data_IF_264723647543
#
_entry.id   IF_264723647543
#
_cell.length_a   1.000
_cell.length_b   1.000
_cell.length_c   1.000
_cell.angle_alpha   90.00
_cell.angle_beta   90.00
_cell.angle_gamma   90.00
#
_symmetry.space_group_name_H-M   'P 1'
#
loop_
_entity.id
_entity.type
_entity.pdbx_description
1 polymer ?
#
# COMPACT_ATOMS: atom_id res chain seq x y z
N UNK A 1 1.44 -1.14 8.77
CA UNK A 1 1.71 -0.74 10.39
C UNK A 1 0.35 -1.20 10.42
N UNK A 2 -0.63 0.08 9.72
CA UNK A 2 -2.62 0.26 10.02
C UNK A 2 -3.00 -1.87 10.13
N UNK A 3 -2.13 -2.64 9.80
CA UNK A 3 -3.13 -3.98 9.15
C UNK A 3 -1.65 -4.81 9.68
N UNK A 4 -1.26 -4.29 10.05
CA UNK A 4 -0.35 -5.62 10.83
C UNK A 4 0.80 -5.92 10.34
N UNK A 5 1.45 -7.31 10.59
CA UNK A 5 2.59 -7.70 9.80
C UNK A 5 2.17 -8.81 8.52
N UNK A 6 1.50 -9.32 8.51
CA UNK A 6 0.78 -10.20 7.35
C UNK A 6 0.40 -9.80 6.07
N UNK A 7 0.05 -8.68 6.50
CA UNK A 7 -1.17 -8.11 4.99
C UNK A 7 -0.40 -6.88 4.94
N UNK A 8 -0.43 -6.71 3.51
CA UNK A 8 0.21 -5.17 3.03
C UNK A 8 -1.40 -4.11 2.95
N UNK A 9 -1.50 -3.29 3.06
CA UNK A 9 -2.42 -2.23 2.50
C UNK A 9 -2.13 -1.63 1.04
N UNK A 10 -3.33 -1.75 0.35
CA UNK A 10 -3.40 -1.24 -1.38
C UNK A 10 -4.14 -0.09 -1.11
N UNK A 11 -4.08 1.06 -2.26
CA UNK A 11 -4.43 2.15 -2.80
C UNK A 11 -4.51 2.45 -3.92
N UNK A 12 -6.12 2.63 -4.64
CA UNK A 12 -5.91 3.16 -5.86
C UNK A 12 -7.10 3.96 -5.84
N UNK A 13 -6.55 4.61 -7.02
CA UNK A 13 -7.35 5.89 -7.30
C UNK A 13 -8.68 5.57 -8.37
N UNK A 14 -8.30 4.11 -8.37
CA UNK A 14 -9.33 3.53 -9.72
C UNK A 14 -10.16 1.93 -9.06
N UNK A 15 -11.42 1.94 -9.21
CA UNK A 15 -11.80 1.03 -8.89
C UNK A 15 -11.32 -0.59 -9.29
N UNK A 16 -11.47 -0.54 -10.77
CA UNK A 16 -11.60 -1.59 -11.88
C UNK A 16 -9.76 -2.30 -11.60
N UNK A 17 -8.90 -0.86 -11.62
CA UNK A 17 -7.39 -1.35 -10.96
C UNK A 17 -7.21 -1.76 -10.01
N UNK A 18 -7.76 -1.37 -8.74
CA UNK A 18 -8.00 -1.97 -7.07
C UNK A 18 -7.67 -3.64 -7.76
N UNK A 19 -9.17 -4.09 -8.22
CA UNK A 19 -9.83 -5.10 -8.46
C UNK A 19 -9.11 -6.32 -9.41
N UNK A 20 -8.32 -5.48 -10.34
CA UNK A 20 -7.62 -6.21 -11.57
C UNK A 20 -6.08 -6.68 -10.13
N UNK A 21 -5.87 -5.80 -9.31
CA UNK A 21 -4.72 -6.21 -8.40
C UNK A 21 -5.03 -7.37 -7.59
N UNK A 22 -6.53 -6.92 -7.15
CA UNK A 22 -6.55 -7.65 -5.86
C UNK A 22 -6.97 -9.43 -6.58
N UNK A 23 -7.87 -9.39 -7.61
CA UNK A 23 -7.98 -10.15 -8.33
C UNK A 23 -6.50 -10.71 -8.83
N UNK A 24 -5.51 -10.47 -9.19
CA UNK A 24 -4.19 -11.12 -9.31
C UNK A 24 -3.72 -11.84 -8.89
N UNK A 25 -3.73 -11.24 -7.42
CA UNK A 25 -3.19 -11.84 -5.94
C UNK A 25 -3.88 -12.82 -4.91
N UNK A 26 -5.26 -13.49 -6.23
CA UNK A 26 -6.48 -14.08 -5.19
C UNK A 26 -5.84 -15.35 -4.35
N UNK A 27 -4.68 -16.06 -4.95
CA UNK A 27 -4.21 -17.18 -4.71
C UNK A 27 -3.69 -17.12 -2.92
N UNK A 28 -3.70 -15.95 -2.64
CA UNK A 28 -3.42 -15.44 -0.98
C UNK A 28 -1.57 -15.74 -0.40
N UNK A 29 -0.98 -16.07 -1.70
CA UNK A 29 0.33 -15.77 -1.25
C UNK A 29 1.11 -14.71 -0.58
N UNK A 30 0.77 -13.46 -1.01
CA UNK A 30 0.96 -12.44 -0.39
C UNK A 30 -0.69 -12.45 -0.37
N UNK A 31 -0.82 -11.15 1.25
CA UNK A 31 -2.15 -11.10 1.46
C UNK A 31 -2.13 -9.37 1.47
N UNK A 32 -3.44 -9.07 0.81
CA UNK A 32 -3.19 -7.55 0.67
C UNK A 32 -4.90 -6.92 1.16
N UNK A 33 -5.27 -5.83 1.65
CA UNK A 33 -6.20 -5.20 1.45
C UNK A 33 -6.28 -3.88 1.72
N UNK A 34 -7.75 -3.59 0.78
CA UNK A 34 -7.70 -2.23 0.70
C UNK A 34 -8.00 -1.48 1.47
N UNK A 35 -7.69 -0.07 1.48
CA UNK A 35 -7.33 1.21 2.68
C UNK A 35 -8.15 1.87 1.73
N UNK A 36 -9.35 2.88 1.93
CA UNK A 36 -9.58 3.62 1.24
C UNK A 36 -8.86 5.44 1.38
N UNK A 37 -8.86 5.88 -0.20
CA UNK A 37 -8.76 7.43 -0.09
C UNK A 37 -9.18 8.24 0.04
N UNK A 38 -9.31 8.47 2.17
CA UNK A 38 -10.23 9.30 2.08
C UNK A 38 -9.45 10.78 2.03
N UNK A 39 -10.35 11.43 1.10
CA UNK A 39 -10.04 13.00 0.51
C UNK A 39 -9.80 13.70 1.60
N UNK A 40 -11.01 13.56 2.45
CA UNK A 40 -11.08 14.77 3.87
C UNK A 40 -9.73 14.73 4.33
N UNK A 41 -8.58 13.51 4.20
CA UNK A 41 -7.46 13.60 5.30
C UNK A 41 -6.18 14.19 4.77
N UNK A 42 -7.25 14.89 3.31
CA UNK A 42 -6.11 15.74 2.74
C UNK A 42 -5.29 17.23 3.52
N UNK A 43 -6.38 17.46 4.27
CA UNK A 43 -6.24 18.74 5.01
C UNK A 43 -4.86 18.30 6.21
N UNK A 44 -5.04 16.99 6.95
CA UNK A 44 -3.88 16.65 7.76
C UNK A 44 -2.41 16.86 6.91
N UNK A 45 -2.37 16.46 5.65
CA UNK A 45 -1.20 16.70 4.83
C UNK A 45 -0.51 17.94 4.79
N UNK A 46 -1.63 19.05 4.71
CA UNK A 46 -1.53 20.39 4.79
C UNK A 46 -0.32 20.82 5.60
N UNK A 47 -1.15 20.51 7.13
CA UNK A 47 -0.63 20.21 8.13
C UNK A 47 0.69 20.42 8.73
N UNK A 48 0.76 18.90 7.72
CA UNK A 48 2.23 18.22 8.35
C UNK A 48 3.59 19.06 7.48
N UNK A 49 3.17 19.52 6.65
CA UNK A 49 4.05 20.51 5.53
C UNK A 49 4.08 21.87 6.13
N UNK A 50 2.98 21.97 6.84
CA UNK A 50 3.34 23.30 7.39
C UNK A 50 3.59 23.47 8.74
N UNK A 51 3.81 22.26 9.67
CA UNK A 51 4.08 21.89 10.54
C UNK A 51 5.32 20.63 10.64
N UNK A 52 5.65 21.11 10.69
CA UNK A 52 6.89 19.85 10.75
C UNK A 52 7.34 19.32 12.06
N UNK A 53 7.20 20.18 12.95
CA UNK A 53 7.85 19.57 14.27
C UNK A 53 6.50 19.12 14.87
N UNK A 54 4.85 19.29 14.50
CA UNK A 54 3.84 18.47 15.08
C UNK A 54 3.83 17.11 14.09
N UNK A 55 4.33 15.91 14.44
CA UNK A 55 4.27 14.97 13.89
C UNK A 55 2.47 14.30 14.07
N UNK A 56 1.64 15.25 13.36
CA UNK A 56 0.40 15.00 13.47
C UNK A 56 -0.73 13.94 13.26
N UNK A 57 -0.24 12.96 14.33
CA UNK A 57 -1.21 11.97 14.80
C UNK A 57 -0.65 10.83 13.67
N UNK A 58 -0.49 9.54 14.42
CA UNK A 58 -0.37 8.56 13.81
C UNK A 58 -1.37 8.05 13.31
N UNK A 59 -2.68 9.00 13.07
CA UNK A 59 -3.92 8.13 12.78
C UNK A 59 -3.95 8.64 11.29
N UNK A 60 -4.31 7.46 10.46
CA UNK A 60 -4.70 7.71 9.22
C UNK A 60 -3.36 7.51 8.54
N UNK A 61 -2.12 7.35 9.32
CA UNK A 61 -1.13 7.50 8.41
C UNK A 61 -0.40 6.90 7.22
N UNK A 62 -0.93 5.51 6.61
CA UNK A 62 -1.16 4.97 5.57
C UNK A 62 -2.22 5.44 4.83
N UNK A 63 -3.06 6.41 5.31
CA UNK A 63 -3.92 6.85 4.44
C UNK A 63 -3.68 8.38 3.25
N UNK A 64 -2.79 9.20 5.05
CA UNK A 64 -2.24 10.14 4.22
C UNK A 64 -1.09 10.30 3.66
N UNK A 65 0.00 9.12 3.59
CA UNK A 65 0.74 8.39 3.07
C UNK A 65 0.63 8.41 1.46
N UNK A 66 -0.57 8.10 1.34
CA UNK A 66 -1.06 6.99 -0.12
C UNK A 66 -1.50 9.02 -0.95
N UNK A 67 -2.39 9.64 0.14
CA UNK A 67 -2.94 10.50 -0.58
C UNK A 67 -1.64 11.76 -1.03
N UNK A 68 -0.69 12.03 -0.25
CA UNK A 68 0.70 13.11 -0.55
C UNK A 68 1.31 12.14 -2.03
N UNK A 69 1.44 10.50 -1.99
CA UNK A 69 2.00 9.98 -3.96
C UNK A 69 0.64 10.30 -4.53
N UNK A 70 -0.15 10.27 -4.94
CA UNK A 70 -1.70 10.61 -5.53
C UNK A 70 -1.29 11.81 -6.32
N UNK A 71 -0.63 12.98 -5.06
CA UNK A 71 -0.58 14.63 -5.93
C UNK A 71 0.69 14.56 -6.75
N UNK A 72 1.16 13.19 -7.33
CA UNK A 72 2.20 13.17 -7.98
C UNK A 72 2.18 12.12 -9.05
N UNK A 73 0.40 11.76 -9.18
CA UNK A 73 0.18 10.47 -10.47
C UNK A 73 -0.95 11.09 -11.69
N UNK A 74 -1.31 12.32 -11.29
CA UNK A 74 -1.87 13.02 -11.99
C UNK A 74 -2.96 12.40 -11.79
N UNK A 75 -3.56 12.29 -13.71
CA UNK A 75 -4.85 11.44 -13.82
C UNK A 75 -4.53 10.25 -14.33
N UNK A 76 -3.25 9.59 -13.99
CA UNK A 76 -3.09 8.01 -14.10
C UNK A 76 -3.40 7.24 -13.48
N UNK A 77 -4.02 6.53 -13.90
CA UNK A 77 -4.01 4.80 -12.87
C UNK A 77 -2.85 4.22 -12.30
N UNK A 78 -3.54 4.24 -10.86
CA UNK A 78 -2.10 3.96 -9.76
C UNK A 78 -2.64 2.93 -8.67
N UNK A 79 -1.32 1.95 -8.53
CA UNK A 79 -1.66 1.55 -7.10
C UNK A 79 -0.37 1.93 -6.16
N UNK A 80 -0.49 2.24 -5.27
CA UNK A 80 0.19 2.44 -4.40
C UNK A 80 0.25 0.88 -2.83
N UNK A 81 1.48 0.44 -2.52
CA UNK A 81 1.48 -0.67 -1.64
C UNK A 81 2.07 0.04 -0.38
N UNK A 82 1.22 0.04 0.57
CA UNK A 82 2.13 0.53 2.08
C UNK A 82 2.31 -1.21 2.83
N UNK A 83 3.75 -1.40 2.78
CA UNK A 83 4.25 -2.99 2.89
C UNK A 83 4.97 -2.30 4.39
N UNK A 84 5.29 -1.00 5.18
CA UNK A 84 5.81 -1.25 6.42
C UNK A 84 5.58 -2.37 7.57
N UNK A 85 4.37 -2.89 7.38
CA UNK A 85 3.92 -4.08 8.44
C UNK A 85 4.91 -5.31 7.73
N UNK A 86 4.14 -5.55 6.78
CA UNK A 86 4.94 -7.33 6.21
C UNK A 86 6.88 -7.11 5.48
N UNK A 87 7.02 -6.10 5.68
CA UNK A 87 8.67 -5.86 4.48
C UNK A 87 9.67 -6.51 5.26
N UNK A 88 9.52 -6.71 6.67
CA UNK A 88 10.68 -7.27 6.99
C UNK A 88 9.85 -8.47 8.68
N UNK A 89 10.26 -9.63 8.01
CA UNK A 89 10.63 -10.70 9.04
C UNK A 89 11.42 -10.33 10.28
N UNK A 90 10.82 -10.89 11.58
CA UNK A 90 11.62 -10.65 12.91
C UNK A 90 11.51 -11.74 13.15
N UNK A 91 11.47 -12.94 12.39
CA UNK A 91 11.81 -14.44 12.71
C UNK A 91 11.73 -15.21 11.74
N UNK A 92 12.53 -16.76 12.05
CA UNK A 92 12.16 -16.75 10.79
C UNK A 92 10.76 -17.87 11.00
N UNK A 93 10.52 -18.47 9.50
CA UNK A 93 9.48 -18.78 9.20
C UNK A 93 9.29 -19.61 8.20
N UNK A 94 8.29 -20.40 8.00
CA UNK A 94 7.86 -21.33 7.09
C UNK A 94 8.14 -20.58 5.56
N UNK A 95 7.69 -19.52 5.39
CA UNK A 95 8.07 -18.68 4.14
C UNK A 95 9.16 -17.69 4.12
N UNK A 96 9.30 -17.02 4.73
CA UNK A 96 10.58 -16.01 5.15
C UNK A 96 11.55 -16.01 6.41
N UNK A 97 13.07 -16.29 5.86
CA UNK A 97 13.70 -15.77 6.85
C UNK A 97 13.78 -14.53 7.43
N UNK A 98 14.36 -14.33 8.66
CA UNK A 98 14.80 -13.25 9.48
C UNK A 98 15.15 -12.28 9.03
N UNK A 99 15.10 -10.74 8.57
CA UNK A 99 15.50 -9.79 7.71
C UNK A 99 14.19 -9.74 6.38
N UNK A 100 14.52 -8.59 5.55
CA UNK A 100 14.06 -8.57 4.73
C UNK A 100 13.12 -9.76 3.44
N UNK A 101 11.63 -9.20 3.57
CA UNK A 101 10.61 -10.14 2.94
C UNK A 101 10.77 -9.94 1.35
N UNK A 102 10.86 -9.28 0.43
CA UNK A 102 10.64 -9.03 -0.66
C UNK A 102 9.24 -8.86 -0.73
N UNK A 103 8.21 -8.84 0.09
CA UNK A 103 6.79 -8.33 0.05
C UNK A 103 6.42 -7.50 -1.01
N UNK A 104 5.83 -7.55 -2.00
CA UNK A 104 4.99 -7.05 -2.76
C UNK A 104 5.73 -7.19 -4.22
N UNK A 105 6.65 -7.83 -4.05
CA UNK A 105 7.49 -8.23 -5.72
C UNK A 105 6.62 -8.92 -6.24
N UNK A 106 6.01 -10.26 -5.50
CA UNK A 106 4.84 -11.17 -6.54
C UNK A 106 3.90 -10.27 -6.44
N UNK A 107 3.23 -9.14 -5.74
CA UNK A 107 2.29 -9.00 -6.32
C UNK A 107 2.10 -8.11 -7.18
N UNK A 108 3.07 -6.95 -7.29
CA UNK A 108 3.33 -6.45 -8.68
C UNK A 108 3.48 -7.82 -9.83
N UNK A 109 4.27 -8.19 -10.05
CA UNK A 109 4.80 -9.09 -10.66
C UNK A 109 3.58 -10.04 -11.63
N UNK A 110 2.44 -10.15 -10.56
CA UNK A 110 1.26 -11.28 -10.71
C UNK A 110 0.40 -9.98 -11.44
N UNK A 111 0.06 -8.73 -10.66
CA UNK A 111 -0.22 -7.49 -11.21
C UNK A 111 -0.08 -7.16 -13.06
N UNK A 112 1.35 -6.92 -13.06
CA UNK A 112 1.73 -6.45 -14.50
C UNK A 112 1.59 -7.65 -15.45
N UNK A 113 1.75 -8.79 -15.19
CA UNK A 113 1.42 -9.90 -15.77
C UNK A 113 0.34 -10.27 -16.65
N UNK A 114 -0.72 -9.71 -15.42
CA UNK A 114 -2.21 -9.81 -15.89
C UNK A 114 -2.71 -8.64 -16.75
N UNK A 115 -1.99 -7.32 -16.77
CA UNK A 115 -2.08 -6.37 -17.67
C UNK A 115 -2.21 -6.39 -18.61
N UNK A 116 -0.43 -7.02 -18.95
CA UNK A 116 0.22 -7.37 -20.17
C UNK A 116 -0.32 -8.21 -21.25
N UNK A 117 -1.19 -8.99 -20.21
CA UNK A 117 -1.99 -9.89 -21.55
C UNK A 117 -3.51 -9.66 -21.73
N UNK A 118 -3.71 -8.76 -20.83
CA UNK A 118 -5.50 -8.46 -20.67
C UNK A 118 -5.35 -7.35 -21.87
#
# INVERSE_FOLDING_TARGET
VALGVEIGAVFSNNKKTLESFLNSNSDGFENYHPLPLEQSYKSLIKSKIADMKNSGGRFGGAITAALLLEEFVDDLDWVHLDIAGPARSRSNNSIYPEGGTGFGVLGYFNFLSNEAVS
#
